data_IF_162947064742
#
_entry.id   IF_162947064742
#
_cell.length_a   1.000
_cell.length_b   1.000
_cell.length_c   1.000
_cell.angle_alpha   90.00
_cell.angle_beta   90.00
_cell.angle_gamma   90.00
#
_symmetry.space_group_name_H-M   'P 1'
#
loop_
_entity.id
_entity.type
_entity.pdbx_description
1 polymer ?
#
# COMPACT_ATOMS: atom_id res chain seq x y z
N UNK A 1 23.21 1.76 22.28
CA UNK A 1 21.94 2.59 21.98
C UNK A 1 21.84 2.31 20.40
N UNK A 2 20.96 1.84 19.63
CA UNK A 2 21.20 1.46 17.99
C UNK A 2 20.21 2.51 17.52
N UNK A 3 20.78 2.44 16.42
CA UNK A 3 20.68 3.96 15.09
C UNK A 3 19.54 3.53 14.22
N UNK A 4 18.63 2.71 14.60
CA UNK A 4 17.45 2.16 13.81
C UNK A 4 15.83 2.60 14.41
N UNK A 5 15.90 3.56 15.13
CA UNK A 5 15.07 3.84 15.62
C UNK A 5 14.26 5.52 14.92
N UNK A 6 15.51 6.43 14.19
CA UNK A 6 14.78 7.55 14.12
C UNK A 6 14.16 8.09 12.52
N UNK A 7 13.39 7.06 11.93
CA UNK A 7 12.70 7.27 10.77
C UNK A 7 11.29 6.54 10.96
N UNK A 8 10.82 6.45 11.78
CA UNK A 8 9.29 5.96 11.87
C UNK A 8 8.29 6.96 12.13
N UNK A 9 8.78 7.79 11.81
CA UNK A 9 7.27 8.75 11.91
C UNK A 9 6.32 8.34 10.91
N UNK A 10 5.25 7.77 10.23
CA UNK A 10 4.30 8.12 10.03
C UNK A 10 4.58 7.02 8.68
N UNK A 11 4.26 5.56 8.88
CA UNK A 11 3.42 4.78 8.45
C UNK A 11 3.97 3.09 8.95
N UNK A 12 3.24 2.69 10.27
CA UNK A 12 3.59 1.39 10.39
C UNK A 12 3.01 0.20 9.60
N UNK A 13 3.75 -0.11 8.43
CA UNK A 13 3.32 -1.45 7.62
C UNK A 13 3.77 -2.87 9.09
N UNK A 14 2.72 -3.06 9.39
CA UNK A 14 2.40 -4.57 10.04
C UNK A 14 2.58 -5.50 8.71
N UNK A 15 3.54 -5.98 9.05
CA UNK A 15 4.11 -7.14 7.82
C UNK A 15 3.37 -8.27 8.61
N UNK A 16 2.60 -8.74 8.57
CA UNK A 16 1.35 -10.15 8.77
C UNK A 16 2.91 -11.24 7.89
N UNK A 17 2.85 -12.40 8.43
CA UNK A 17 3.71 -13.07 7.65
C UNK A 17 3.26 -14.13 6.91
N UNK A 18 2.09 -13.84 6.29
CA UNK A 18 1.60 -14.24 4.97
C UNK A 18 1.80 -12.96 3.98
N UNK A 19 2.90 -13.50 2.76
CA UNK A 19 4.13 -12.54 2.86
C UNK A 19 3.45 -11.42 1.28
N UNK A 20 2.14 -11.86 1.17
CA UNK A 20 1.32 -10.78 0.50
C UNK A 20 0.29 -10.03 0.35
N UNK A 21 0.24 -9.36 1.68
CA UNK A 21 -0.33 -8.71 2.31
C UNK A 21 -0.14 -8.13 3.55
N UNK A 22 -0.68 -6.72 3.37
CA UNK A 22 -0.50 -5.79 4.82
C UNK A 22 -1.72 -5.05 4.94
N UNK A 23 -1.22 -4.57 6.68
CA UNK A 23 -2.23 -3.41 6.92
C UNK A 23 -2.25 -2.33 7.22
N UNK A 24 -2.80 -1.74 6.72
CA UNK A 24 -2.57 0.10 6.54
C UNK A 24 -4.05 0.39 6.90
N UNK A 25 -3.96 1.95 7.33
CA UNK A 25 -5.29 2.86 7.89
C UNK A 25 -5.17 3.73 6.91
N UNK A 26 -6.98 3.85 6.58
CA UNK A 26 -7.15 4.55 5.44
C UNK A 26 -7.25 5.68 5.98
N UNK A 27 -7.99 7.07 5.36
CA UNK A 27 -8.06 8.18 5.68
C UNK A 27 -9.13 8.71 7.15
N UNK A 28 -10.22 7.29 7.49
CA UNK A 28 -10.71 7.18 8.33
C UNK A 28 -10.33 6.85 9.89
N UNK A 29 -9.50 6.56 9.35
CA UNK A 29 -8.37 5.97 10.66
C UNK A 29 -8.75 4.29 10.84
N UNK A 30 -9.61 3.68 9.70
CA UNK A 30 -9.61 2.57 9.62
C UNK A 30 -8.87 1.49 9.45
N UNK A 31 -8.74 0.12 9.90
CA UNK A 31 -7.66 -0.83 9.63
C UNK A 31 -8.31 -1.08 8.39
N UNK A 32 -7.40 -1.19 7.42
CA UNK A 32 -7.44 -1.83 5.81
C UNK A 32 -6.39 -2.73 5.28
N UNK A 33 -6.88 -4.21 4.92
CA UNK A 33 -5.96 -5.52 4.26
C UNK A 33 -5.62 -4.59 3.19
N UNK A 34 -4.41 -4.60 2.71
CA UNK A 34 -3.83 -4.30 1.24
C UNK A 34 -3.31 -5.80 0.56
N UNK A 35 -3.39 -5.90 -0.35
CA UNK A 35 -3.70 -7.33 -0.62
C UNK A 35 -2.22 -7.26 -2.48
N UNK A 36 -1.42 -7.87 -2.37
CA UNK A 36 -0.97 -7.98 -3.91
C UNK A 36 -1.74 -7.53 -4.80
N UNK A 37 -2.94 -8.22 -5.29
CA UNK A 37 -4.03 -8.44 -5.93
C UNK A 37 -4.89 -6.93 -6.09
N UNK A 38 -4.72 -6.00 -4.60
CA UNK A 38 -5.54 -4.90 -4.87
C UNK A 38 -4.62 -3.99 -5.81
N UNK A 39 -3.62 -4.36 -5.31
CA UNK A 39 -2.54 -3.53 -5.83
C UNK A 39 -2.21 -3.77 -7.39
N UNK A 40 -1.95 -4.77 -7.45
CA UNK A 40 -1.74 -5.24 -9.17
C UNK A 40 -3.28 -4.78 -10.12
N UNK A 41 -4.42 -4.88 -9.38
CA UNK A 41 -5.55 -4.18 -9.97
C UNK A 41 -5.48 -2.80 -10.35
N UNK A 42 -5.21 -2.16 -9.31
CA UNK A 42 -5.52 -1.08 -9.53
C UNK A 42 -4.27 -0.40 -10.32
N UNK A 43 -2.85 -0.90 -10.32
CA UNK A 43 -2.17 -0.31 -11.73
C UNK A 43 -2.43 -0.90 -12.84
N UNK A 44 -3.43 -1.56 -13.47
CA UNK A 44 -3.99 -2.33 -14.71
C UNK A 44 -4.94 -1.47 -15.06
N UNK A 45 -5.57 -1.07 -13.80
CA UNK A 45 -6.65 -0.04 -14.24
C UNK A 45 -6.05 1.35 -14.65
N UNK A 46 -4.96 2.09 -14.11
CA UNK A 46 -4.30 3.05 -13.98
C UNK A 46 -3.58 3.21 -15.61
N UNK A 47 -3.04 2.14 -15.97
CA UNK A 47 -2.45 1.51 -17.11
C UNK A 47 -3.45 1.83 -18.37
N UNK A 48 -4.55 1.13 -18.37
CA UNK A 48 -5.64 1.56 -19.20
C UNK A 48 -6.47 3.00 -19.58
N UNK A 49 -6.78 3.77 -18.00
CA UNK A 49 -7.00 4.81 -18.36
C UNK A 49 -5.42 5.71 -18.56
N UNK A 50 -4.28 6.01 -18.87
CA UNK A 50 -3.37 6.20 -19.56
C UNK A 50 -3.08 5.61 -20.40
N UNK A 51 -3.32 4.77 -21.28
CA UNK A 51 -3.79 4.09 -22.70
C UNK A 51 -4.79 4.39 -23.64
N UNK A 52 -5.91 5.43 -22.83
CA UNK A 52 -7.18 5.58 -23.58
C UNK A 52 -7.17 7.15 -23.71
N UNK A 53 -6.41 7.56 -23.03
CA UNK A 53 -5.87 9.48 -23.24
C UNK A 53 -5.68 9.30 -24.53
N UNK A 54 -6.46 10.26 -25.55
CA UNK A 54 -6.89 10.74 -26.40
C UNK A 54 -6.58 12.12 -26.85
N UNK A 55 -5.22 12.14 -27.40
CA UNK A 55 -5.43 13.84 -27.85
C UNK A 55 -6.19 14.53 -28.52
#
# INVERSE_FOLDING_TARGET
>A
MNLTEQLAGSHRQIVDSNKSACLMLNDQGQEIRVTQAMVVSLCQQLIKQCRNIKN
#
